data_IF_980390465046
#
_entry.id   IF_980390465046
#
_cell.length_a   1.000
_cell.length_b   1.000
_cell.length_c   1.000
_cell.angle_alpha   90.00
_cell.angle_beta   90.00
_cell.angle_gamma   90.00
#
_symmetry.space_group_name_H-M   'P 1'
#
loop_
_entity.id
_entity.type
_entity.pdbx_description
1 polymer ?
#
# COMPACT_ATOMS: atom_id res chain seq x y z
N UNK A 1 5.33 -10.18 -24.61
CA UNK A 1 5.91 -11.59 -23.73
C UNK A 1 6.35 -10.97 -22.15
N UNK A 2 4.94 -11.57 -21.90
CA UNK A 2 4.55 -11.52 -19.98
C UNK A 2 5.93 -11.86 -19.27
N UNK A 3 6.86 -11.50 -18.94
CA UNK A 3 7.37 -11.86 -18.18
C UNK A 3 6.37 -12.34 -16.76
N UNK A 4 6.42 -13.38 -15.92
CA UNK A 4 5.56 -13.73 -14.99
C UNK A 4 6.46 -12.58 -13.92
N UNK A 5 5.34 -11.70 -13.22
CA UNK A 5 5.87 -11.21 -12.05
C UNK A 5 6.02 -11.75 -11.28
N UNK A 6 7.46 -11.87 -10.59
CA UNK A 6 7.68 -12.59 -8.99
C UNK A 6 6.98 -12.61 -8.10
N UNK A 7 6.54 -13.03 -7.92
CA UNK A 7 5.83 -13.47 -6.56
C UNK A 7 6.89 -12.84 -5.42
N UNK A 8 6.58 -11.79 -4.38
CA UNK A 8 7.70 -11.27 -3.47
C UNK A 8 7.16 -12.00 -2.02
N UNK A 9 7.94 -13.30 -2.14
CA UNK A 9 8.21 -14.20 -1.24
C UNK A 9 9.15 -13.29 0.05
N UNK A 10 8.59 -13.43 0.70
CA UNK A 10 9.86 -12.43 2.31
C UNK A 10 9.82 -10.88 2.33
N UNK A 11 9.30 -10.48 1.19
CA UNK A 11 9.34 -8.78 1.47
C UNK A 11 8.11 -8.69 1.36
N UNK A 12 7.99 -7.65 2.68
CA UNK A 12 7.13 -7.04 3.40
C UNK A 12 7.11 -4.90 3.43
N UNK A 13 8.23 -4.85 2.52
CA UNK A 13 8.59 -3.37 2.19
C UNK A 13 7.33 -3.43 0.59
N UNK A 14 6.87 -2.08 0.96
CA UNK A 14 5.68 -1.62 0.46
C UNK A 14 6.28 -0.72 -1.20
N UNK A 15 7.74 0.21 -0.70
CA UNK A 15 8.67 0.45 -1.75
C UNK A 15 9.11 0.06 -2.73
N UNK A 16 10.14 -1.32 -2.05
CA UNK A 16 10.26 -2.04 -2.66
C UNK A 16 9.91 -2.94 -3.96
N UNK A 17 8.64 -3.50 -3.36
CA UNK A 17 7.68 -4.18 -4.15
C UNK A 17 7.26 -3.37 -5.24
N UNK A 18 7.13 -1.81 -5.36
CA UNK A 18 6.53 -1.20 -6.26
C UNK A 18 7.97 -0.98 -7.43
N UNK A 19 9.25 -0.72 -6.73
CA UNK A 19 10.52 -0.44 -7.65
C UNK A 19 10.75 -1.80 -8.02
N UNK A 20 10.54 -2.60 -7.89
CA UNK A 20 11.46 -4.02 -8.11
C UNK A 20 10.53 -4.96 -9.42
N UNK A 21 9.24 -4.11 -9.14
CA UNK A 21 8.10 -4.97 -10.40
C UNK A 21 7.49 -5.94 -9.72
N UNK A 22 7.10 -6.23 -8.39
CA UNK A 22 7.31 -7.53 -7.38
C UNK A 22 5.74 -7.59 -8.08
N UNK A 23 5.13 -8.75 -8.29
CA UNK A 23 3.61 -8.89 -8.38
C UNK A 23 3.17 -8.25 -6.65
N UNK A 24 2.09 -7.84 -6.78
CA UNK A 24 1.28 -6.60 -6.10
C UNK A 24 0.01 -6.47 -6.42
N UNK A 25 -0.81 -7.38 -4.96
CA UNK A 25 -2.62 -7.05 -4.97
C UNK A 25 -2.90 -5.59 -4.76
N UNK A 26 -3.21 -4.75 -5.66
CA UNK A 26 -3.37 -3.21 -4.97
C UNK A 26 -4.72 -3.52 -3.97
N UNK A 27 -4.33 -2.42 -2.84
CA UNK A 27 -5.24 -2.41 -1.65
C UNK A 27 -5.33 -1.09 -0.97
N UNK A 28 -4.45 -0.24 -1.86
CA UNK A 28 -4.27 1.26 -1.76
C UNK A 28 -5.71 2.30 -1.04
N UNK A 29 -6.84 2.00 -2.06
CA UNK A 29 -7.97 2.12 -1.60
C UNK A 29 -8.65 1.85 -0.08
N UNK A 30 -8.37 1.39 0.37
CA UNK A 30 -8.37 0.78 2.14
C UNK A 30 -8.03 2.03 3.07
N UNK A 31 -6.82 2.94 2.07
CA UNK A 31 -6.41 4.58 2.60
C UNK A 31 -7.32 5.47 2.55
N UNK A 32 -7.94 5.37 1.21
CA UNK A 32 -8.85 6.42 1.46
C UNK A 32 -10.49 6.08 1.78
N UNK A 33 -10.14 4.76 2.59
CA UNK A 33 -11.67 4.62 3.41
C UNK A 33 -11.31 4.25 4.64
N UNK A 34 -9.85 4.79 5.01
CA UNK A 34 -9.60 4.52 6.22
C UNK A 34 -9.40 6.44 6.60
N UNK A 35 -9.43 7.05 5.39
CA UNK A 35 -9.55 8.46 6.06
C UNK A 35 -10.67 9.32 5.62
N UNK A 36 -11.80 8.43 4.91
CA UNK A 36 -13.09 9.06 4.80
C UNK A 36 -13.68 8.91 6.07
N UNK A 37 -13.40 7.71 6.59
CA UNK A 37 -14.23 7.04 7.76
C UNK A 37 -14.20 7.57 9.21
N UNK A 38 -15.12 8.38 9.99
CA UNK A 38 -14.92 9.34 11.44
C UNK A 38 -14.94 8.12 12.04
N UNK A 39 -14.49 6.97 12.22
CA UNK A 39 -14.35 6.10 13.68
C UNK A 39 -12.69 6.83 14.29
N UNK A 40 -13.22 6.86 15.54
CA UNK A 40 -11.93 7.46 15.80
C UNK A 40 -11.18 6.35 16.53
N UNK A 41 -11.70 4.50 16.48
CA UNK A 41 -10.67 3.47 16.66
C UNK A 41 -10.75 2.75 15.31
N UNK A 42 -9.90 2.09 14.73
CA UNK A 42 -9.54 1.82 13.61
C UNK A 42 -8.63 0.45 14.08
N UNK A 43 -9.52 -0.89 13.94
CA UNK A 43 -9.51 -2.33 14.87
C UNK A 43 -8.40 -3.44 13.16
N UNK A 44 -7.08 -3.53 13.24
CA UNK A 44 -6.14 -4.25 12.36
C UNK A 44 -6.39 -5.92 12.70
N UNK A 45 -7.81 -5.93 12.95
CA UNK A 45 -7.51 -7.69 13.21
C UNK A 45 -6.81 -8.92 12.49
N UNK A 46 -5.93 -9.69 13.23
CA UNK A 46 -4.48 -10.35 13.10
C UNK A 46 -4.76 -11.84 12.31
N UNK A 47 -5.35 -11.90 11.04
CA UNK A 47 -5.13 -13.22 10.36
C UNK A 47 -3.61 -13.20 10.07
N UNK A 48 -3.10 -14.59 9.99
CA UNK A 48 -1.81 -14.85 9.27
C UNK A 48 -1.78 -14.78 8.18
N UNK A 49 -0.21 -14.29 7.46
CA UNK A 49 -0.22 -13.68 6.17
C UNK A 49 -0.88 -12.97 5.49
N UNK A 50 -1.65 -11.85 6.15
CA UNK A 50 -2.85 -10.74 5.52
C UNK A 50 -1.69 -9.61 4.92
N UNK A 51 -0.62 -9.71 5.35
CA UNK A 51 0.64 -8.50 4.54
C UNK A 51 0.02 -7.46 5.38
N UNK A 52 0.01 -7.63 7.08
CA UNK A 52 -0.21 -6.51 7.64
C UNK A 52 1.23 -5.83 7.50
N UNK A 53 2.41 -5.91 7.98
CA UNK A 53 3.80 -5.33 7.73
C UNK A 53 3.71 -4.36 6.50
N UNK A 54 3.52 -5.29 5.37
CA UNK A 54 3.16 -5.12 3.91
C UNK A 54 2.47 -3.72 3.85
N UNK A 55 1.02 -3.33 4.76
CA UNK A 55 0.43 -2.50 4.65
C UNK A 55 0.41 -1.16 5.85
N UNK A 56 1.25 -1.95 6.79
CA UNK A 56 1.75 -0.54 7.89
C UNK A 56 2.96 0.11 7.09
N UNK A 57 4.13 -0.56 6.15
CA UNK A 57 4.57 -0.09 5.07
C UNK A 57 4.29 1.21 4.47
N UNK A 58 3.07 0.65 3.54
CA UNK A 58 2.45 1.25 2.91
C UNK A 58 1.62 2.92 3.15
N UNK A 59 1.09 2.61 4.53
CA UNK A 59 0.65 3.25 5.62
C UNK A 59 1.74 4.01 5.61
N UNK A 60 2.94 3.98 6.34
CA UNK A 60 4.26 4.85 6.59
C UNK A 60 4.59 5.91 5.54
N UNK A 61 4.59 5.04 3.99
CA UNK A 61 5.19 5.72 2.69
C UNK A 61 3.76 6.72 2.28
N UNK A 62 2.68 6.64 2.42
CA UNK A 62 1.78 7.59 2.17
C UNK A 62 1.73 8.53 2.93
N UNK A 63 2.18 8.61 4.38
CA UNK A 63 1.69 9.80 5.28
C UNK A 63 3.06 10.56 5.52
N UNK A 64 4.17 9.77 5.78
CA UNK A 64 5.65 10.50 5.30
C UNK A 64 6.02 11.28 4.28
N UNK A 65 6.03 12.56 4.61
CA UNK A 65 6.06 13.47 3.69
C UNK A 65 7.59 13.37 2.90
N UNK A 66 8.83 13.06 3.86
CA UNK A 66 10.09 12.36 3.00
C UNK A 66 9.80 11.74 2.15
N UNK A 67 8.75 10.60 1.76
CA UNK A 67 8.64 9.52 1.48
C UNK A 67 8.85 9.96 -0.44
N UNK A 68 8.87 8.96 -1.03
CA UNK A 68 8.90 9.17 -2.51
C UNK A 68 7.40 9.19 -3.22
N UNK A 69 6.61 9.76 -3.58
CA UNK A 69 5.40 9.48 -3.87
C UNK A 69 5.11 8.71 -5.31
N UNK A 70 6.30 8.76 -6.00
CA UNK A 70 5.89 8.36 -7.70
C UNK A 70 5.58 6.09 -7.46
N UNK A 71 5.88 6.08 -6.31
CA UNK A 71 5.93 4.60 -5.86
C UNK A 71 4.08 4.24 -5.24
N UNK A 72 2.93 5.19 -5.67
CA UNK A 72 1.76 5.41 -5.78
C UNK A 72 1.34 5.54 -7.29
N UNK A 73 2.16 5.59 -8.19
CA UNK A 73 1.65 5.84 -9.52
C UNK A 73 0.73 4.79 -10.09
N UNK A 74 -0.46 5.22 -11.01
CA UNK A 74 -0.93 4.19 -11.26
C UNK A 74 -1.64 2.70 -10.27
N UNK A 75 -1.57 2.99 -9.18
CA UNK A 75 -2.69 2.35 -8.32
C UNK A 75 -3.75 3.14 -7.98
N UNK A 76 -4.95 2.23 -7.38
CA UNK A 76 -5.94 3.12 -6.85
C UNK A 76 -5.97 4.45 -5.99
N UNK A 77 -5.24 4.78 -5.06
CA UNK A 77 -5.38 6.01 -4.11
C UNK A 77 -4.24 7.09 -5.13
N UNK A 78 -3.88 7.16 -6.13
CA UNK A 78 -3.00 8.04 -6.83
C UNK A 78 -4.67 8.58 -7.93
N UNK A 79 -5.76 8.14 -8.27
CA UNK A 79 -6.45 8.66 -8.90
C UNK A 79 -7.52 9.46 -8.00
N UNK A 80 -7.80 9.14 -6.50
CA UNK A 80 -8.45 9.67 -5.70
C UNK A 80 -7.84 11.32 -5.49
N UNK A 81 -8.37 12.57 -5.25
CA UNK A 81 -7.71 13.89 -5.33
C UNK A 81 -7.23 14.10 -3.90
N UNK A 82 -5.88 14.22 -4.13
CA UNK A 82 -5.19 14.48 -2.02
C UNK A 82 -5.87 15.07 -1.30
N UNK A 83 -7.06 14.99 -0.65
CA UNK A 83 -7.81 15.44 0.48
C UNK A 83 -6.90 15.35 1.47
N UNK A 84 -5.52 16.64 1.73
CA UNK A 84 -5.49 17.17 2.92
C UNK A 84 -4.60 18.24 2.13
#
# INVERSE_FOLDING_TARGET
MTGKAKLPVGIENFERIRRDGFYYVDKTGLIRDFLENPAYVNLFTRPRRFGKTLNISMLKHFFEASSDKTIFDGIEISGGKRTV
#
